data_IF_290319788601
#
_entry.id   IF_290319788601
#
_cell.length_a   1.000
_cell.length_b   1.000
_cell.length_c   1.000
_cell.angle_alpha   90.00
_cell.angle_beta   90.00
_cell.angle_gamma   90.00
#
_symmetry.space_group_name_H-M   'P 1'
#
loop_
_entity.id
_entity.type
_entity.pdbx_description
1 polymer ?
#
# COMPACT_ATOMS: atom_id res chain seq x y z
N UNK A 1 26.44 22.38 -26.67
CA UNK A 1 25.35 22.66 -25.41
C UNK A 1 23.82 21.64 -26.08
N UNK A 2 23.73 21.06 -26.73
CA UNK A 2 22.65 20.33 -26.91
C UNK A 2 22.83 18.98 -26.34
N UNK A 3 24.22 18.04 -26.06
CA UNK A 3 24.70 16.80 -25.75
C UNK A 3 24.11 16.44 -24.16
N UNK A 4 24.09 17.80 -23.12
CA UNK A 4 23.66 17.39 -21.90
C UNK A 4 22.51 17.37 -21.65
N UNK A 5 21.39 17.80 -22.40
CA UNK A 5 20.42 17.65 -22.25
C UNK A 5 19.34 16.75 -22.51
N UNK A 6 20.02 16.06 -23.98
CA UNK A 6 19.71 14.96 -24.28
C UNK A 6 20.05 13.62 -23.34
N UNK A 7 21.12 13.73 -22.68
CA UNK A 7 21.37 13.00 -22.06
C UNK A 7 20.80 12.61 -20.86
N UNK A 8 20.21 14.04 -20.14
CA UNK A 8 19.28 13.92 -18.68
C UNK A 8 17.70 13.87 -19.27
N UNK A 9 17.54 14.09 -20.61
CA UNK A 9 15.89 14.01 -20.88
C UNK A 9 15.27 12.47 -20.74
N UNK A 10 16.40 11.29 -20.50
CA UNK A 10 16.03 10.15 -20.06
C UNK A 10 15.72 9.86 -19.12
N UNK A 11 16.20 10.50 -17.68
CA UNK A 11 16.18 10.51 -16.30
C UNK A 11 15.05 11.07 -15.78
N UNK A 12 13.53 11.81 -16.17
CA UNK A 12 12.47 12.04 -16.10
C UNK A 12 11.89 11.14 -15.77
N UNK A 13 11.72 10.12 -16.28
CA UNK A 13 11.17 8.48 -16.29
C UNK A 13 11.52 7.60 -15.12
N UNK A 14 12.74 7.82 -14.66
CA UNK A 14 13.71 6.71 -13.88
C UNK A 14 13.15 7.59 -12.32
N UNK A 15 12.55 9.00 -11.69
CA UNK A 15 11.98 8.97 -10.78
C UNK A 15 10.99 8.14 -10.69
N UNK A 16 10.15 7.94 -11.70
CA UNK A 16 8.82 7.20 -11.18
C UNK A 16 9.27 5.79 -11.24
N UNK A 17 10.13 5.20 -11.64
CA UNK A 17 10.94 4.09 -11.09
C UNK A 17 11.37 3.90 -9.57
N UNK A 18 11.64 4.48 -9.17
CA UNK A 18 12.48 4.45 -7.90
C UNK A 18 11.16 4.66 -6.84
N UNK A 19 10.43 5.14 -7.51
CA UNK A 19 8.98 5.98 -6.51
C UNK A 19 8.17 4.48 -6.49
N UNK A 20 8.45 3.31 -7.64
CA UNK A 20 7.46 2.22 -7.72
C UNK A 20 8.04 1.33 -6.84
N UNK A 21 9.52 0.97 -6.92
CA UNK A 21 10.17 0.24 -6.72
C UNK A 21 10.36 0.30 -4.79
N UNK A 22 9.88 1.67 -4.60
CA UNK A 22 10.22 1.47 -3.04
C UNK A 22 8.91 0.94 -2.52
N UNK A 23 8.12 1.76 -3.15
CA UNK A 23 6.15 1.45 -2.99
C UNK A 23 6.00 -0.14 -3.05
N UNK A 24 6.37 -1.13 -4.04
CA UNK A 24 6.23 -2.01 -4.13
C UNK A 24 7.38 -2.80 -2.36
N UNK A 25 8.38 -2.76 -2.40
CA UNK A 25 8.79 -3.35 -1.40
C UNK A 25 8.16 -2.95 0.39
N UNK A 26 7.71 -1.85 0.48
CA UNK A 26 6.39 -1.27 1.75
C UNK A 26 5.14 -1.87 1.63
N UNK A 27 4.90 -2.26 0.09
CA UNK A 27 3.47 -3.43 0.00
C UNK A 27 3.62 -4.55 0.51
N UNK A 28 4.66 -5.25 0.08
CA UNK A 28 5.38 -6.57 0.52
C UNK A 28 5.61 -6.80 1.83
N UNK A 29 6.35 -5.85 2.91
CA UNK A 29 6.12 -5.66 3.74
C UNK A 29 5.36 -5.69 4.70
N UNK A 30 4.06 -4.43 4.66
CA UNK A 30 2.79 -4.53 4.90
C UNK A 30 2.11 -5.80 4.94
N UNK A 31 1.80 -6.55 3.23
CA UNK A 31 1.07 -7.81 3.45
C UNK A 31 1.91 -9.10 4.16
N UNK A 32 2.87 -8.99 4.33
CA UNK A 32 3.71 -10.18 5.31
C UNK A 32 3.33 -9.82 7.04
N UNK A 33 2.92 -8.59 7.34
CA UNK A 33 2.50 -8.17 8.57
C UNK A 33 0.83 -8.69 8.50
N UNK A 34 0.02 -7.99 7.76
CA UNK A 34 -1.34 -8.35 7.51
C UNK A 34 -1.67 -10.24 7.67
N UNK A 35 -0.87 -10.46 7.14
CA UNK A 35 -0.47 -11.92 6.80
C UNK A 35 -0.74 -12.78 8.65
N UNK A 36 0.33 -12.02 9.16
CA UNK A 36 0.75 -12.55 10.94
C UNK A 36 -0.62 -11.77 11.84
N UNK A 37 -1.36 -11.17 11.63
CA UNK A 37 -2.45 -10.41 11.79
C UNK A 37 -3.81 -11.35 11.45
N UNK A 38 -4.03 -12.19 10.30
CA UNK A 38 -5.22 -12.53 10.22
C UNK A 38 -4.82 -14.54 11.01
N UNK A 39 -3.75 -14.91 10.98
CA UNK A 39 -3.17 -16.06 11.80
C UNK A 39 -3.78 -15.99 13.08
N UNK A 40 -3.73 -14.32 13.85
CA UNK A 40 -3.46 -13.94 15.77
C UNK A 40 -5.19 -13.53 15.53
N UNK A 41 -5.74 -12.58 14.92
CA UNK A 41 -7.28 -12.04 14.79
C UNK A 41 -8.05 -12.57 13.30
N UNK A 42 -8.91 -13.76 13.89
CA UNK A 42 -9.37 -14.24 12.49
C UNK A 42 -10.81 -13.76 12.11
N UNK A 43 -10.92 -12.22 12.63
CA UNK A 43 -12.17 -11.63 11.70
C UNK A 43 -12.54 -10.47 11.53
N UNK A 44 -11.16 -9.48 11.05
CA UNK A 44 -11.00 -8.67 10.77
C UNK A 44 -10.03 -8.03 10.19
N UNK A 45 -9.44 -8.83 9.39
CA UNK A 45 -8.51 -8.84 8.27
C UNK A 45 -8.81 -8.27 6.69
N UNK A 46 -10.16 -8.81 6.08
CA UNK A 46 -10.50 -8.45 4.99
C UNK A 46 -10.38 -7.07 4.81
N UNK A 47 -10.26 -6.08 5.96
CA UNK A 47 -10.66 -4.82 5.88
C UNK A 47 -9.26 -4.02 5.93
N UNK A 48 -8.30 -4.62 5.97
CA UNK A 48 -7.11 -4.19 6.37
C UNK A 48 -6.66 -3.19 4.95
N UNK A 49 -7.07 -3.32 3.98
CA UNK A 49 -6.82 -2.49 2.62
C UNK A 49 -7.51 -1.61 2.48
N UNK A 50 -8.57 -1.37 3.84
CA UNK A 50 -9.05 -0.26 3.40
C UNK A 50 -8.28 1.01 5.19
N UNK A 51 -8.00 0.76 5.58
CA UNK A 51 -7.29 0.92 6.81
C UNK A 51 -6.01 2.09 6.26
N UNK A 52 -6.30 3.33 7.07
CA UNK A 52 -5.34 4.49 6.67
C UNK A 52 -3.80 4.07 7.21
N UNK A 53 -2.80 4.16 7.24
CA UNK A 53 -1.45 3.80 7.56
C UNK A 53 -1.85 3.99 9.40
N UNK A 54 -2.13 4.92 9.75
CA UNK A 54 -1.95 5.05 11.45
C UNK A 54 -2.76 4.42 12.03
N UNK A 55 -4.07 4.07 11.51
CA UNK A 55 -5.10 2.60 11.71
C UNK A 55 -4.86 1.30 11.84
N UNK A 56 -4.11 1.37 10.22
CA UNK A 56 -3.19 -0.12 10.33
C UNK A 56 -1.60 -0.19 11.64
N UNK A 57 -1.09 0.95 12.03
CA UNK A 57 0.04 0.75 13.01
C UNK A 57 -0.57 0.48 13.98
N UNK A 58 -2.14 1.06 14.88
CA UNK A 58 -2.97 0.59 15.62
C UNK A 58 -3.34 -0.62 16.05
N UNK A 59 -3.63 -1.14 14.62
CA UNK A 59 -4.13 -2.97 14.64
C UNK A 59 -2.89 -3.99 15.34
N UNK A 60 -1.57 -3.44 14.46
CA UNK A 60 -0.33 -4.08 14.58
C UNK A 60 0.13 -3.70 16.09
N UNK A 61 0.26 -2.92 16.38
CA UNK A 61 0.69 -2.54 18.00
C UNK A 61 -0.46 -3.43 19.01
N UNK A 62 -1.62 -3.00 18.93
CA UNK A 62 -2.78 -3.61 19.35
C UNK A 62 -3.76 -4.42 18.88
N UNK A 63 -2.81 -5.49 18.62
CA UNK A 63 -3.76 -6.53 17.83
C UNK A 63 -4.95 -7.11 18.69
N UNK A 64 -5.30 -6.69 20.25
CA UNK A 64 -6.40 -7.12 21.09
C UNK A 64 -7.20 -6.08 21.18
N UNK A 65 -6.92 -4.70 20.39
CA UNK A 65 -7.88 -3.69 21.14
C UNK A 65 -7.86 -2.61 19.99
N UNK A 66 -7.84 -2.66 18.83
CA UNK A 66 -7.55 -1.73 17.77
C UNK A 66 -8.64 -0.64 17.75
N UNK A 67 -8.15 0.29 17.96
CA UNK A 67 -9.37 1.65 18.19
C UNK A 67 -9.82 2.32 16.95
N UNK A 68 -9.69 1.74 15.62
CA UNK A 68 -9.98 2.40 14.63
C UNK A 68 -10.84 1.57 13.76
N UNK A 69 -11.36 0.04 13.81
CA UNK A 69 -11.66 -0.62 12.73
C UNK A 69 -13.53 -0.38 12.14
N UNK A 70 -13.48 1.02 12.88
CA UNK A 70 -15.64 1.00 12.67
C UNK A 70 -15.63 1.67 11.30
N UNK A 71 -14.61 1.98 10.28
CA UNK A 71 -14.74 2.68 9.61
C UNK A 71 -14.74 2.08 7.96
N UNK A 72 -13.92 0.85 8.17
CA UNK A 72 -13.79 0.21 6.74
C UNK A 72 -14.74 -0.21 5.79
N UNK A 73 -15.88 -0.79 6.52
CA UNK A 73 -16.75 -1.81 5.97
C UNK A 73 -18.05 -0.79 5.53
N UNK A 74 -17.91 0.46 5.49
CA UNK A 74 -18.57 1.74 4.92
C UNK A 74 -18.31 2.33 3.61
N UNK A 75 -18.20 1.51 2.36
CA UNK A 75 -18.42 2.46 0.78
C UNK A 75 -16.92 2.05 0.32
N UNK A 76 -16.27 1.61 0.23
CA UNK A 76 -15.18 1.68 -0.89
C UNK A 76 -14.89 0.66 -1.23
N UNK A 77 -15.27 -0.04 -2.65
CA UNK A 77 -15.38 -1.03 -3.27
C UNK A 77 -13.76 -1.40 -3.59
N UNK A 78 -12.96 -2.74 -4.61
CA UNK A 78 -11.52 -2.37 -4.60
C UNK A 78 -11.34 -1.84 -5.58
N UNK A 79 -10.04 -0.84 -5.78
CA UNK A 79 -9.49 -0.20 -6.27
C UNK A 79 -8.74 -1.61 -7.62
N UNK A 80 -9.80 -2.14 -8.32
CA UNK A 80 -9.26 -2.74 -9.04
C UNK A 80 -8.15 -2.50 -10.43
N UNK A 81 -6.42 -3.07 -10.36
CA UNK A 81 -5.52 -2.66 -10.81
C UNK A 81 -6.48 -2.18 -12.35
N UNK A 82 -6.27 -1.13 -12.81
CA UNK A 82 -6.83 -0.88 -14.19
C UNK A 82 -5.68 -1.32 -15.18
N UNK A 83 -5.71 -2.38 -15.40
CA UNK A 83 -5.26 -3.05 -17.19
C UNK A 83 -6.13 -2.28 -18.13
N UNK A 84 -5.05 -1.35 -19.06
CA UNK A 84 -5.65 -0.78 -20.06
C UNK A 84 -6.53 -1.99 -21.18
N UNK A 85 -7.51 -1.13 -21.72
CA UNK A 85 -8.43 -1.94 -22.73
C UNK A 85 -7.35 -2.28 -24.22
N UNK A 86 -6.93 -2.70 -24.58
CA UNK A 86 -6.45 -2.62 -26.35
C UNK A 86 -7.15 -2.79 -27.11
#
# INVERSE_FOLDING_TARGET
MTDRVRTFAGYRKYHGYGMISRSFAYEQALLREVERLVHNIRREVEDVFYLRFEEFWDVVLHPRHPRGLHRASRGVGPVTSRRPPT
#
